data_IF_613164534546
#
_entry.id   IF_613164534546
#
_cell.length_a   1.000
_cell.length_b   1.000
_cell.length_c   1.000
_cell.angle_alpha   90.00
_cell.angle_beta   90.00
_cell.angle_gamma   90.00
#
_symmetry.space_group_name_H-M   'P 1'
#
loop_
_entity.id
_entity.type
_entity.pdbx_description
1 polymer ?
#
# COMPACT_ATOMS: atom_id res chain seq x y z
N UNK A 1 26.90 -35.65 3.85
CA UNK A 1 26.47 -34.90 2.64
C UNK A 1 24.97 -33.91 3.26
N UNK A 2 24.02 -34.88 3.59
CA UNK A 2 22.44 -34.55 4.15
C UNK A 2 22.93 -33.12 4.72
N UNK A 3 23.68 -33.44 6.06
CA UNK A 3 23.27 -32.80 6.80
C UNK A 3 23.76 -31.88 6.66
N UNK A 4 25.02 -31.09 5.49
CA UNK A 4 25.72 -29.87 4.84
C UNK A 4 24.83 -29.59 4.42
N UNK A 5 23.69 -30.39 3.08
CA UNK A 5 22.92 -29.43 2.83
C UNK A 5 22.01 -28.52 3.52
N UNK A 6 21.24 -29.90 4.74
CA UNK A 6 20.38 -28.87 5.53
C UNK A 6 20.62 -27.81 6.40
N UNK A 7 22.72 -27.60 6.33
CA UNK A 7 22.90 -26.67 6.56
C UNK A 7 23.10 -25.23 5.67
N UNK A 8 23.09 -25.37 5.11
CA UNK A 8 22.72 -24.43 3.87
C UNK A 8 21.36 -23.98 3.26
N UNK A 9 20.54 -24.66 4.19
CA UNK A 9 19.03 -24.40 3.59
C UNK A 9 18.87 -25.14 1.88
N UNK A 10 19.43 -25.78 1.50
CA UNK A 10 19.44 -26.27 0.41
C UNK A 10 18.87 -27.27 0.04
N UNK A 11 17.30 -27.30 -1.01
CA UNK A 11 17.20 -28.43 -1.39
C UNK A 11 17.88 -29.67 -1.98
N UNK A 12 17.43 -30.49 -2.16
CA UNK A 12 18.52 -31.82 -2.76
C UNK A 12 18.78 -31.93 -4.48
N UNK A 13 17.65 -30.82 -4.81
CA UNK A 13 18.59 -30.87 -6.16
C UNK A 13 19.55 -29.89 -6.26
N UNK A 14 19.36 -29.03 -5.51
CA UNK A 14 19.90 -27.53 -5.67
C UNK A 14 21.29 -27.81 -5.10
N UNK A 15 21.73 -28.49 -3.80
CA UNK A 15 22.80 -29.38 -3.76
C UNK A 15 23.43 -30.30 -4.80
N UNK A 16 22.48 -31.38 -5.13
CA UNK A 16 23.33 -31.96 -6.73
C UNK A 16 23.82 -31.09 -8.05
N UNK A 17 22.98 -30.21 -8.39
CA UNK A 17 23.23 -29.12 -9.60
C UNK A 17 24.59 -28.68 -8.83
N UNK A 18 24.84 -27.78 -7.57
CA UNK A 18 25.82 -27.39 -7.01
C UNK A 18 27.21 -28.14 -7.48
N UNK A 19 27.15 -29.42 -7.20
CA UNK A 19 28.30 -30.49 -7.19
C UNK A 19 28.33 -31.34 -8.69
N UNK A 20 27.42 -30.71 -9.86
CA UNK A 20 27.63 -30.58 -11.14
C UNK A 20 27.02 -32.00 -11.28
N UNK A 21 26.06 -32.74 -10.47
CA UNK A 21 25.36 -33.91 -10.74
C UNK A 21 23.36 -33.65 -10.91
N UNK A 22 22.87 -34.72 -11.15
CA UNK A 22 21.65 -35.22 -11.45
C UNK A 22 21.07 -34.94 -10.08
N UNK A 23 19.83 -34.88 -9.21
CA UNK A 23 18.54 -34.98 -8.55
C UNK A 23 18.91 -36.47 -8.10
N UNK A 24 18.67 -38.09 -9.15
CA UNK A 24 18.53 -38.63 -8.82
C UNK A 24 20.70 -39.39 -8.32
N UNK A 25 20.97 -38.89 -8.49
CA UNK A 25 22.38 -39.14 -8.21
C UNK A 25 22.89 -38.45 -7.14
N UNK A 26 22.48 -37.01 -6.73
CA UNK A 26 22.78 -36.65 -5.59
C UNK A 26 21.61 -37.28 -4.22
N UNK A 27 20.50 -38.25 -4.63
CA UNK A 27 19.44 -39.04 -3.67
C UNK A 27 20.57 -40.27 -3.38
N UNK A 28 21.34 -40.71 -4.20
CA UNK A 28 22.53 -42.01 -4.44
C UNK A 28 23.50 -42.05 -3.00
N UNK A 29 24.06 -40.35 -3.63
CA UNK A 29 25.34 -40.09 -2.41
C UNK A 29 24.55 -40.09 -1.00
N UNK A 30 23.38 -39.19 -0.64
CA UNK A 30 23.25 -38.96 0.70
C UNK A 30 22.48 -40.46 1.51
N UNK A 31 22.42 -41.55 0.29
CA UNK A 31 21.84 -42.57 1.13
C UNK A 31 22.97 -43.37 1.02
N UNK A 32 24.53 -42.83 0.91
CA UNK A 32 25.56 -43.66 1.06
C UNK A 32 25.75 -44.82 0.13
N UNK A 33 24.38 -45.20 -1.42
CA UNK A 33 24.30 -46.01 -2.19
C UNK A 33 25.46 -46.24 -3.27
N UNK A 34 26.22 -44.87 -3.12
CA UNK A 34 26.66 -44.27 -4.73
C UNK A 34 28.32 -43.36 -3.51
N UNK A 35 29.81 -43.97 -4.29
CA UNK A 35 30.64 -42.65 -3.86
C UNK A 35 30.48 -41.68 -4.33
N UNK A 36 31.06 -39.95 -3.77
CA UNK A 36 31.85 -39.13 -4.16
C UNK A 36 32.58 -39.22 -5.38
N UNK A 37 32.52 -38.50 -6.26
CA UNK A 37 33.85 -38.21 -6.83
C UNK A 37 34.77 -37.56 -6.51
N UNK A 38 36.17 -36.92 -6.59
CA UNK A 38 36.85 -36.39 -5.86
C UNK A 38 36.42 -34.33 -6.05
N UNK A 39 36.30 -34.47 -7.41
CA UNK A 39 35.26 -33.01 -6.98
C UNK A 39 34.46 -32.76 -6.72
N UNK A 40 33.54 -33.36 -6.65
CA UNK A 40 31.97 -33.38 -5.18
C UNK A 40 32.43 -33.39 -4.31
N UNK A 41 33.62 -34.41 -3.55
CA UNK A 41 34.18 -34.56 -2.23
C UNK A 41 35.20 -32.92 -2.23
N UNK A 42 36.34 -32.77 -2.66
CA UNK A 42 36.59 -31.45 -2.72
C UNK A 42 35.54 -30.25 -2.54
N UNK A 43 34.65 -30.10 -3.24
CA UNK A 43 33.55 -29.26 -3.10
C UNK A 43 33.24 -29.10 -1.95
N UNK A 44 32.58 -30.15 -1.20
CA UNK A 44 31.92 -30.54 0.11
C UNK A 44 32.77 -30.02 0.76
N UNK A 45 34.31 -30.75 1.00
CA UNK A 45 35.28 -30.03 2.02
C UNK A 45 35.91 -28.61 1.82
N UNK A 46 35.60 -27.94 0.67
CA UNK A 46 35.69 -26.35 0.33
C UNK A 46 34.44 -25.95 1.39
N UNK A 47 33.65 -26.19 0.99
CA UNK A 47 32.19 -25.43 1.56
C UNK A 47 32.61 -25.71 3.16
N UNK A 48 32.57 -27.02 3.51
CA UNK A 48 32.60 -26.96 5.20
C UNK A 48 33.48 -26.41 5.57
N UNK A 49 35.02 -26.47 5.06
CA UNK A 49 35.80 -24.87 5.09
C UNK A 49 35.38 -23.70 5.62
N UNK A 50 34.64 -23.61 4.87
CA UNK A 50 34.04 -21.94 4.26
C UNK A 50 33.18 -21.62 5.85
N UNK A 51 32.36 -22.64 6.09
CA UNK A 51 31.04 -22.38 6.66
C UNK A 51 32.18 -22.35 8.34
N UNK A 52 32.74 -23.08 8.27
CA UNK A 52 33.80 -23.25 9.50
C UNK A 52 34.58 -21.74 9.83
N UNK A 53 34.66 -20.99 8.76
CA UNK A 53 35.51 -19.83 8.66
C UNK A 53 34.44 -18.96 8.30
N UNK A 54 33.38 -18.34 8.97
CA UNK A 54 32.71 -17.14 8.81
C UNK A 54 33.29 -15.74 7.99
N UNK A 55 34.58 -15.82 8.85
CA UNK A 55 35.16 -14.26 8.73
C UNK A 55 35.49 -13.83 7.01
N UNK A 56 35.59 -14.77 5.69
CA UNK A 56 35.50 -15.04 4.57
C UNK A 56 34.16 -14.23 4.24
N UNK A 57 33.15 -15.01 4.52
CA UNK A 57 31.39 -14.69 4.14
C UNK A 57 31.40 -13.14 3.88
N UNK A 58 31.96 -11.95 3.62
CA UNK A 58 31.97 -10.59 3.18
C UNK A 58 30.19 -10.82 2.53
N UNK A 59 28.97 -10.78 3.17
CA UNK A 59 27.84 -10.39 2.05
C UNK A 59 28.54 -9.47 0.93
N UNK A 60 28.06 -9.96 -0.34
CA UNK A 60 28.93 -9.56 -1.48
C UNK A 60 28.09 -8.05 -1.59
N UNK A 61 28.60 -7.01 -1.90
CA UNK A 61 28.30 -5.83 -1.77
C UNK A 61 27.12 -5.44 -3.09
N UNK A 62 26.95 -6.39 -3.75
CA UNK A 62 25.98 -6.84 -5.04
C UNK A 62 24.57 -7.44 -4.25
N UNK A 63 24.37 -8.22 -2.81
CA UNK A 63 23.30 -8.15 -2.39
C UNK A 63 22.85 -7.20 -1.69
N UNK A 64 23.25 -6.32 -1.08
CA UNK A 64 23.19 -5.15 0.15
C UNK A 64 22.69 -4.20 -1.25
N UNK A 65 23.64 -3.82 -2.32
CA UNK A 65 22.86 -2.82 -3.54
C UNK A 65 21.78 -3.26 -4.19
N UNK A 66 21.28 -4.69 -4.41
CA UNK A 66 20.08 -4.98 -4.79
C UNK A 66 18.83 -4.77 -3.76
N UNK A 67 19.02 -5.18 -2.60
CA UNK A 67 18.08 -4.92 -1.55
C UNK A 67 17.71 -2.96 -1.20
N UNK A 68 19.12 -2.58 -1.54
CA UNK A 68 18.52 -1.22 -1.22
C UNK A 68 18.14 -0.10 -2.55
N UNK A 69 18.83 -0.81 -3.81
CA UNK A 69 17.99 -0.79 -4.96
C UNK A 69 16.03 -0.88 -4.67
N UNK A 70 15.69 -2.12 -3.96
CA UNK A 70 14.47 -2.49 -3.70
C UNK A 70 13.52 -1.47 -2.79
N UNK A 71 14.41 -1.31 -1.94
CA UNK A 71 13.89 -0.42 -0.50
C UNK A 71 13.82 1.09 -1.25
N UNK A 72 14.66 1.44 -2.01
CA UNK A 72 14.30 3.14 -2.64
C UNK A 72 13.26 3.00 -3.55
N UNK A 73 12.77 2.08 -4.88
CA UNK A 73 11.79 1.62 -5.21
C UNK A 73 10.76 1.53 -4.50
N UNK A 74 10.64 1.17 -3.48
CA UNK A 74 9.38 1.03 -2.57
C UNK A 74 8.77 2.27 -2.01
N UNK A 75 10.00 2.93 -1.26
CA UNK A 75 10.02 4.61 -0.79
C UNK A 75 9.16 5.52 -1.92
N UNK A 76 9.89 5.40 -3.27
CA UNK A 76 9.22 6.26 -4.21
C UNK A 76 8.26 6.24 -4.81
N UNK A 77 7.64 4.62 -4.69
CA UNK A 77 6.04 3.89 -4.81
C UNK A 77 5.66 4.81 -3.82
N UNK A 78 5.78 4.94 -2.63
CA UNK A 78 5.07 5.12 -1.26
C UNK A 78 4.56 6.66 -1.33
N UNK A 79 5.66 7.55 -1.75
CA UNK A 79 5.91 9.04 -1.86
C UNK A 79 4.71 9.20 -3.38
N UNK A 80 4.68 8.35 -4.39
CA UNK A 80 3.40 8.62 -5.00
C UNK A 80 2.30 8.46 -4.72
N UNK A 81 2.31 7.36 -4.05
CA UNK A 81 0.99 6.73 -3.61
C UNK A 81 0.32 8.29 -2.38
N UNK A 82 1.30 8.42 -1.51
CA UNK A 82 1.10 9.30 -0.61
C UNK A 82 0.65 11.15 -1.36
N UNK A 83 1.10 11.40 -2.46
CA UNK A 83 0.70 12.69 -3.29
C UNK A 83 -0.75 12.49 -4.28
N UNK A 84 -0.98 11.03 -4.42
CA UNK A 84 -2.29 10.87 -5.12
C UNK A 84 -3.50 10.48 -4.10
N UNK A 85 -3.15 10.46 -3.18
CA UNK A 85 -4.01 10.74 -2.23
C UNK A 85 -4.14 11.68 -1.66
N UNK A 86 -3.11 12.53 -1.07
CA UNK A 86 -3.65 13.73 -1.00
C UNK A 86 -4.22 14.38 -1.92
N UNK A 87 -4.40 14.54 -3.54
CA UNK A 87 -4.81 14.86 -4.53
C UNK A 87 -6.32 14.71 -4.35
N UNK A 88 -6.39 13.36 -4.10
CA UNK A 88 -8.15 12.58 -4.41
C UNK A 88 -8.73 12.93 -2.79
N UNK A 89 -7.93 13.04 -1.98
CA UNK A 89 -8.45 14.07 -0.31
C UNK A 89 -9.18 14.90 -0.51
N UNK A 90 -8.18 16.24 -1.26
CA UNK A 90 -8.78 17.86 -1.67
C UNK A 90 -10.05 17.76 -2.67
N UNK A 91 -9.72 16.52 -3.35
CA UNK A 91 -11.44 16.46 -4.73
C UNK A 91 -12.40 15.76 -3.78
N UNK A 92 -12.18 15.33 -2.61
CA UNK A 92 -13.36 14.93 -1.75
C UNK A 92 -14.15 15.89 -1.01
N UNK A 93 -12.97 16.49 -0.53
CA UNK A 93 -13.03 17.66 1.00
C UNK A 93 -13.47 18.75 0.14
N UNK A 94 -13.47 19.19 -1.30
CA UNK A 94 -14.29 20.18 -1.74
C UNK A 94 -15.35 19.83 -2.53
N UNK A 95 -15.65 18.48 -2.67
CA UNK A 95 -17.17 18.10 -3.00
C UNK A 95 -18.29 18.01 -1.80
N UNK A 96 -17.32 17.49 -0.35
CA UNK A 96 -18.26 17.84 0.60
C UNK A 96 -18.82 19.39 1.27
N UNK A 97 -17.74 20.13 0.98
CA UNK A 97 -17.81 21.42 1.07
C UNK A 97 -18.90 22.12 0.70
N UNK A 98 -19.58 22.00 -0.83
CA UNK A 98 -20.25 22.24 -1.61
C UNK A 98 -21.10 21.62 -1.38
N UNK A 99 -21.92 20.00 -1.26
CA UNK A 99 -22.77 19.22 -0.95
C UNK A 99 -23.21 19.54 0.43
N UNK A 100 -22.29 20.38 1.55
CA UNK A 100 -23.09 21.20 2.80
C UNK A 100 -23.53 22.39 2.35
N UNK A 101 -23.07 23.51 1.65
CA UNK A 101 -23.33 24.86 1.30
C UNK A 101 -25.10 24.31 0.64
N UNK A 102 -25.21 22.86 -0.17
CA UNK A 102 -26.10 23.42 -0.71
C UNK A 102 -27.31 22.94 -0.38
N UNK A 103 -27.03 21.49 0.99
CA UNK A 103 -27.97 21.36 2.01
C UNK A 103 -28.31 22.61 3.35
N UNK A 104 -27.47 23.37 3.40
CA UNK A 104 -27.93 24.52 4.64
C UNK A 104 -28.50 25.06 3.51
N UNK A 105 -28.57 25.31 2.20
CA UNK A 105 -29.37 26.46 1.17
C UNK A 105 -30.63 25.88 1.04
N UNK A 106 -30.91 24.49 0.95
CA UNK A 106 -32.02 23.88 0.58
C UNK A 106 -32.97 23.67 1.75
N UNK A 107 -32.19 23.55 3.11
CA UNK A 107 -32.90 23.73 4.51
C UNK A 107 -33.58 25.37 4.62
N UNK A 108 -33.02 25.97 4.23
CA UNK A 108 -33.63 27.44 4.74
C UNK A 108 -34.70 27.65 3.63
N UNK A 109 -34.23 27.11 2.64
CA UNK A 109 -35.50 27.28 1.41
C UNK A 109 -36.72 26.99 1.68
N UNK A 110 -36.37 25.56 2.45
CA UNK A 110 -37.65 24.60 2.91
C UNK A 110 -38.35 25.14 3.65
N UNK A 111 -37.55 25.57 5.11
CA UNK A 111 -38.30 26.49 5.98
C UNK A 111 -39.32 27.68 5.71
N UNK A 112 -38.70 28.37 4.92
CA UNK A 112 -39.36 29.29 4.04
C UNK A 112 -40.98 28.77 3.05
N UNK A 113 -40.81 27.97 2.44
CA UNK A 113 -41.80 27.66 1.65
C UNK A 113 -42.96 26.29 2.87
N UNK A 114 -42.67 26.15 3.91
CA UNK A 114 -43.34 25.44 5.21
C UNK A 114 -44.02 26.91 5.64
N UNK A 115 -43.73 27.88 5.90
CA UNK A 115 -43.95 29.44 6.65
C UNK A 115 -45.03 29.98 5.57
N UNK A 116 -44.40 29.89 4.55
CA UNK A 116 -45.72 30.45 2.99
C UNK A 116 -47.00 29.47 3.05
N UNK A 117 -46.16 28.65 3.14
CA UNK A 117 -47.58 27.43 3.08
C UNK A 117 -48.64 27.71 4.10
N UNK A 118 -47.74 28.00 5.69
CA UNK A 118 -49.01 28.06 6.63
C UNK A 118 -49.31 29.45 6.29
N UNK A 119 -48.73 30.41 6.03
CA UNK A 119 -49.44 31.72 6.25
C UNK A 119 -50.54 31.70 5.41
N UNK A 120 -49.95 31.38 3.59
CA UNK A 120 -50.93 31.89 2.62
C UNK A 120 -51.97 30.57 2.59
N UNK A 121 -53.05 30.73 3.15
CA UNK A 121 -53.78 29.83 2.48
C UNK A 121 -55.28 30.40 1.99
N UNK A 122 -56.01 29.30 1.88
CA UNK A 122 -57.53 29.79 0.97
C UNK A 122 -56.90 30.78 -0.64
N UNK A 123 -57.75 31.84 -0.92
CA UNK A 123 -57.24 32.45 -2.44
C UNK A 123 -55.78 32.68 -2.53
N UNK A 124 -55.35 33.06 -1.44
CA UNK A 124 -54.12 33.31 -1.90
C UNK A 124 -53.15 32.48 -1.74
N UNK A 125 -53.35 31.06 -1.61
CA UNK A 125 -52.37 30.16 -1.97
C UNK A 125 -51.89 30.38 -3.25
N UNK A 126 -50.78 29.91 -3.03
CA UNK A 126 -50.00 29.72 -4.65
C UNK A 126 -49.33 28.54 -4.95
N UNK A 127 -49.75 27.97 -6.17
CA UNK A 127 -49.69 26.66 -6.50
C UNK A 127 -48.67 25.84 -6.60
N UNK A 128 -47.42 27.04 -6.76
CA UNK A 128 -46.06 26.27 -7.14
C UNK A 128 -45.56 26.08 -6.15
N UNK A 129 -46.16 26.52 -4.63
CA UNK A 129 -45.15 25.99 -3.82
C UNK A 129 -45.12 24.82 -3.77
N UNK A 130 -46.04 23.79 -3.86
CA UNK A 130 -45.71 22.41 -3.89
C UNK A 130 -44.78 21.61 -4.62
N UNK A 131 -44.75 22.32 -5.91
CA UNK A 131 -43.67 21.87 -6.69
C UNK A 131 -41.95 22.26 -5.98
N UNK A 132 -42.25 23.68 -5.51
CA UNK A 132 -40.84 23.84 -5.00
C UNK A 132 -40.55 23.02 -3.91
N UNK A 133 -41.15 22.85 -3.17
CA UNK A 133 -41.46 21.49 -1.75
C UNK A 133 -40.80 20.42 -2.38
N UNK A 134 -41.22 19.67 -3.78
CA UNK A 134 -40.84 18.52 -3.83
C UNK A 134 -39.54 18.56 -4.42
N UNK A 135 -39.30 19.70 -5.30
CA UNK A 135 -37.69 19.72 -5.51
C UNK A 135 -36.70 20.35 -4.73
N UNK A 136 -37.65 21.06 -3.45
CA UNK A 136 -36.86 21.01 -2.66
C UNK A 136 -36.01 20.03 -1.46
N UNK A 137 -36.46 18.84 -1.68
CA UNK A 137 -36.60 17.58 -0.78
C UNK A 137 -36.16 17.13 -1.65
N UNK A 138 -35.99 16.42 -2.49
CA UNK A 138 -35.25 15.78 -3.81
C UNK A 138 -33.54 16.46 -3.73
N UNK A 139 -33.42 17.31 -3.58
CA UNK A 139 -32.27 18.78 -2.98
C UNK A 139 -31.19 17.84 -1.99
N UNK A 140 -32.36 18.10 -1.02
CA UNK A 140 -31.44 17.77 0.84
C UNK A 140 -31.63 16.29 0.80
N UNK A 141 -32.15 15.15 -0.18
CA UNK A 141 -31.93 14.10 -0.11
C UNK A 141 -30.73 13.57 -0.71
N UNK A 142 -30.49 14.04 -2.23
CA UNK A 142 -29.25 14.23 -2.90
C UNK A 142 -27.87 14.78 -1.98
N UNK A 143 -28.26 15.74 -1.44
CA UNK A 143 -26.95 16.18 -0.34
C UNK A 143 -27.03 15.89 0.87
N UNK A 144 -27.96 14.63 1.44
CA UNK A 144 -28.21 14.26 2.80
C UNK A 144 -27.09 14.04 4.04
N UNK A 145 -27.62 14.07 4.81
CA UNK A 145 -26.23 13.43 5.83
C UNK A 145 -25.92 12.42 5.41
N UNK A 146 -26.79 11.43 5.07
CA UNK A 146 -26.14 10.02 4.76
C UNK A 146 -24.92 9.93 3.64
N UNK A 147 -25.12 11.11 2.41
CA UNK A 147 -23.79 11.27 1.93
C UNK A 147 -22.76 11.84 1.98
N UNK A 148 -23.32 12.97 3.09
CA UNK A 148 -22.36 13.84 3.57
C UNK A 148 -20.75 12.78 4.77
N UNK A 149 -22.12 12.00 4.97
CA UNK A 149 -21.48 10.89 6.63
C UNK A 149 -20.13 10.30 5.49
N UNK A 150 -20.49 9.52 4.55
CA UNK A 150 -19.92 8.40 3.46
C UNK A 150 -18.58 9.58 2.78
N UNK A 151 -18.66 10.51 2.72
CA UNK A 151 -17.90 11.11 2.30
C UNK A 151 -16.62 11.50 3.25
N UNK A 152 -16.98 11.90 4.46
CA UNK A 152 -16.42 12.21 5.72
C UNK A 152 -15.59 10.94 6.16
N UNK A 153 -16.03 9.67 6.14
CA UNK A 153 -15.41 8.03 6.20
C UNK A 153 -14.52 8.09 4.62
N UNK A 154 -14.60 8.79 3.70
CA UNK A 154 -13.75 8.63 3.01
C UNK A 154 -12.70 9.55 3.06
N UNK A 155 -12.90 10.68 3.43
CA UNK A 155 -11.64 11.71 4.07
C UNK A 155 -11.09 10.96 5.33
N UNK A 156 -11.56 10.17 6.03
CA UNK A 156 -10.53 10.03 7.30
C UNK A 156 -9.93 8.15 6.99
N UNK A 157 -10.61 7.52 5.55
CA UNK A 157 -9.45 6.74 5.21
C UNK A 157 -8.38 7.07 4.23
N UNK A 158 -8.67 8.50 3.87
CA UNK A 158 -7.77 8.71 3.06
C UNK A 158 -6.36 9.43 4.02
N UNK A 159 -7.32 9.90 5.16
CA UNK A 159 -6.12 10.47 6.00
C UNK A 159 -5.06 10.00 6.96
N UNK A 160 -5.47 8.35 7.18
CA UNK A 160 -4.89 7.32 7.50
C UNK A 160 -4.33 6.93 6.23
N UNK A 161 -4.52 6.44 5.26
CA UNK A 161 -3.27 6.25 4.15
C UNK A 161 -2.44 7.10 4.47
N UNK A 162 -2.44 8.21 4.15
CA UNK A 162 -1.73 9.63 3.96
C UNK A 162 -0.17 9.29 5.34
N UNK A 163 -1.04 9.38 6.88
CA UNK A 163 -0.54 9.45 7.88
C UNK A 163 0.46 8.08 7.74
N UNK A 164 -0.22 6.80 7.67
CA UNK A 164 0.68 5.50 7.56
C UNK A 164 1.78 5.48 6.28
N UNK A 165 1.79 6.32 5.02
CA UNK A 165 2.60 6.13 4.31
C UNK A 165 3.50 6.89 4.59
N UNK A 166 3.49 8.53 5.24
CA UNK A 166 4.03 9.64 5.81
C UNK A 166 5.38 8.75 7.38
N UNK A 167 4.78 8.22 7.91
CA UNK A 167 5.24 7.36 9.00
C UNK A 167 6.22 6.44 8.58
N UNK A 168 6.03 5.64 7.54
CA UNK A 168 7.35 4.57 6.86
C UNK A 168 8.20 5.18 6.61
N UNK A 169 8.15 6.33 5.24
CA UNK A 169 8.83 7.22 4.98
C UNK A 169 9.90 8.01 5.73
N UNK A 170 9.39 8.46 6.78
CA UNK A 170 9.96 9.18 7.94
C UNK A 170 10.65 8.26 8.60
N UNK A 171 10.27 7.21 9.27
CA UNK A 171 10.93 5.63 9.59
C UNK A 171 12.43 5.77 8.97
N UNK A 172 12.19 5.59 7.53
CA UNK A 172 13.30 4.76 6.42
C UNK A 172 14.31 6.05 6.28
N UNK A 173 13.94 7.22 6.60
CA UNK A 173 14.93 7.82 6.16
C UNK A 173 16.09 8.34 7.32
N UNK A 174 15.35 7.86 8.62
CA UNK A 174 16.49 8.05 9.72
C UNK A 174 17.72 6.97 9.27
N UNK A 175 17.43 6.33 8.55
CA UNK A 175 18.39 5.02 8.21
C UNK A 175 19.84 5.77 7.52
N UNK A 176 19.65 6.65 7.07
CA UNK A 176 20.46 7.42 6.68
C UNK A 176 20.81 7.04 5.04
N UNK A 177 19.29 6.75 4.41
CA UNK A 177 19.58 6.42 3.38
C UNK A 177 19.74 7.91 2.05
N UNK A 178 20.71 8.31 0.83
CA UNK A 178 20.53 9.06 0.81
C UNK A 178 19.53 10.21 -0.11
N UNK A 179 19.59 11.34 0.48
CA UNK A 179 18.29 12.31 -0.02
C UNK A 179 18.06 12.61 -1.09
N UNK A 180 17.40 11.77 -1.64
CA UNK A 180 16.66 11.78 -2.41
C UNK A 180 15.63 12.78 -3.14
N UNK A 181 15.69 13.87 -2.67
CA UNK A 181 14.20 14.66 -2.32
C UNK A 181 14.22 15.77 -3.18
N UNK A 182 15.57 16.65 -3.89
CA UNK A 182 15.70 17.83 -4.10
C UNK A 182 15.54 17.70 -6.00
N UNK A 183 16.06 16.79 -6.86
CA UNK A 183 16.09 17.48 -8.04
C UNK A 183 15.17 16.37 -8.97
N UNK A 184 14.63 15.77 -9.05
CA UNK A 184 13.26 15.03 -9.48
C UNK A 184 11.74 15.02 -9.51
N UNK A 185 11.23 15.96 -9.07
CA UNK A 185 10.10 15.95 -8.50
C UNK A 185 9.09 17.22 -8.92
N UNK A 186 9.88 18.40 -9.64
CA UNK A 186 9.39 19.26 -10.98
C UNK A 186 8.22 18.70 -12.02
#
# INVERSE_FOLDING_TARGET
MKKLREQLGLNQSEMAKLLGSSKATGSLYEKGARELNAKSLNMLTTIEFLLQNPAEICVTDKIRLNEQKALVAMLKKLAYEQKRAEHKHELVHEKLLRMQEVYACNQKLWRLLNELKTNLKGPGANPFIGVLEVRCLDKLKACGLDQQVALHHQLAILDAEMASAKQIIEEYEGFGLPDWGKDELT
#
